data_IF_244046586007
#
_entry.id   IF_244046586007
#
_cell.length_a   1.000
_cell.length_b   1.000
_cell.length_c   1.000
_cell.angle_alpha   90.00
_cell.angle_beta   90.00
_cell.angle_gamma   90.00
#
_symmetry.space_group_name_H-M   'P 1'
#
loop_
_entity.id
_entity.type
_entity.pdbx_description
1 polymer ?
#
# COMPACT_ATOMS: atom_id res chain seq x y z
N UNK A 1 7.21 9.83 40.24
CA UNK A 1 7.58 9.55 38.52
C UNK A 1 6.99 8.85 37.98
N UNK A 2 5.77 8.93 37.66
CA UNK A 2 4.96 8.16 36.70
C UNK A 2 5.64 7.64 35.22
N UNK A 3 5.89 6.35 35.17
CA UNK A 3 6.37 5.74 33.73
C UNK A 3 4.75 5.54 32.99
N UNK A 4 4.91 6.44 32.14
CA UNK A 4 3.53 5.84 31.40
C UNK A 4 4.56 5.08 30.14
N UNK A 5 4.06 4.12 29.51
CA UNK A 5 4.66 3.23 28.81
C UNK A 5 4.34 3.66 27.39
N UNK A 6 4.83 3.81 26.51
CA UNK A 6 4.70 3.47 24.79
C UNK A 6 4.05 2.58 24.54
N UNK A 7 2.65 2.67 24.34
CA UNK A 7 1.93 2.01 23.33
C UNK A 7 2.37 1.82 21.82
N UNK A 8 2.83 1.03 21.71
CA UNK A 8 3.22 1.17 19.83
C UNK A 8 2.00 1.09 19.21
N UNK A 9 1.18 2.65 18.70
CA UNK A 9 0.04 2.60 18.31
C UNK A 9 1.01 2.94 16.54
N UNK A 10 1.27 1.34 15.81
CA UNK A 10 1.50 1.33 14.30
C UNK A 10 0.10 2.14 13.53
N UNK A 11 0.14 2.64 12.96
CA UNK A 11 -0.66 3.30 11.78
C UNK A 11 -1.79 2.54 11.69
N UNK A 12 -3.05 2.96 11.81
CA UNK A 12 -4.30 2.25 11.20
C UNK A 12 -4.29 1.58 10.16
N UNK A 13 -3.46 1.46 8.95
CA UNK A 13 -2.96 0.42 7.54
C UNK A 13 -2.41 -0.75 8.74
N UNK A 14 -1.05 0.11 9.18
CA UNK A 14 0.04 -1.23 10.00
C UNK A 14 -0.85 -2.15 10.80
N UNK A 15 -1.42 -1.98 11.37
CA UNK A 15 -2.81 -2.36 12.39
C UNK A 15 -3.82 -2.99 11.39
N UNK A 16 -4.28 -2.31 10.55
CA UNK A 16 -5.14 -3.49 9.43
C UNK A 16 -4.46 -4.47 9.09
N UNK A 17 -3.51 -4.55 8.46
CA UNK A 17 -2.09 -5.22 7.73
C UNK A 17 -1.89 -6.77 8.76
N UNK A 18 -1.81 -6.10 10.31
CA UNK A 18 -1.83 -7.07 11.02
C UNK A 18 -2.37 -8.42 11.60
N UNK A 19 -3.90 -8.02 10.67
CA UNK A 19 -4.92 -8.97 11.16
C UNK A 19 -5.34 -9.87 10.17
N UNK A 20 -4.64 -9.33 9.12
CA UNK A 20 -4.81 -9.82 7.77
C UNK A 20 -3.69 -11.58 7.93
N UNK A 21 -4.52 -12.84 7.14
CA UNK A 21 -3.54 -13.84 6.85
C UNK A 21 -3.52 -13.99 5.50
N UNK A 22 -4.09 -13.61 4.70
CA UNK A 22 -3.47 -13.54 3.16
C UNK A 22 -3.15 -12.32 2.66
N UNK A 23 -1.81 -12.24 1.56
CA UNK A 23 -1.84 -10.78 0.75
C UNK A 23 -1.71 -11.39 -0.33
N UNK A 24 -2.14 -10.50 -1.28
CA UNK A 24 -1.96 -10.69 -2.69
C UNK A 24 -1.78 -9.38 -3.25
N UNK A 25 -0.86 -9.64 -4.39
CA UNK A 25 0.12 -8.76 -5.11
C UNK A 25 -0.50 -8.55 -6.41
N UNK A 26 -1.14 -7.39 -7.13
CA UNK A 26 -1.58 -7.43 -8.49
C UNK A 26 -0.56 -6.29 -9.20
N UNK A 27 -0.40 -6.55 -10.36
CA UNK A 27 0.38 -5.66 -11.18
C UNK A 27 -0.78 -4.97 -12.54
N UNK A 28 -0.40 -3.45 -12.52
CA UNK A 28 -0.71 -2.87 -13.87
C UNK A 28 -1.18 -3.49 -15.06
N UNK A 29 -2.60 -3.56 -15.53
CA UNK A 29 -2.41 -4.00 -17.08
C UNK A 29 -2.86 -2.87 -17.83
N UNK A 30 -1.14 -2.93 -18.18
CA UNK A 30 -0.58 -1.80 -19.50
C UNK A 30 -1.44 -1.78 -20.95
N UNK A 31 -2.35 -2.71 -21.33
CA UNK A 31 -3.26 -3.02 -22.72
C UNK A 31 -4.32 -1.74 -22.06
N UNK A 32 -4.76 -1.21 -20.38
CA UNK A 32 -5.39 -0.22 -20.32
C UNK A 32 -5.26 1.20 -20.03
N UNK A 33 -3.86 1.31 -20.40
CA UNK A 33 -3.20 2.27 -20.12
C UNK A 33 -3.77 3.56 -21.19
N UNK A 34 -4.93 3.96 -21.41
CA UNK A 34 -4.97 4.93 -21.62
C UNK A 34 -4.32 6.07 -21.49
N UNK A 35 -2.74 6.55 -22.44
CA UNK A 35 -2.04 7.87 -22.65
C UNK A 35 -3.08 8.80 -22.75
N UNK A 36 -2.89 10.47 -21.70
CA UNK A 36 -3.65 11.51 -22.49
C UNK A 36 -2.31 11.93 -22.28
N UNK A 37 -1.52 11.97 -23.35
CA UNK A 37 -0.16 12.62 -23.73
C UNK A 37 -0.35 13.71 -24.60
N UNK A 38 -2.00 14.12 -24.82
CA UNK A 38 -2.38 15.11 -25.39
C UNK A 38 -2.48 16.28 -24.74
N UNK A 39 -2.12 16.31 -23.57
CA UNK A 39 -2.79 17.52 -22.07
C UNK A 39 -1.72 18.13 -21.29
N UNK A 40 -0.18 17.32 -21.41
CA UNK A 40 0.99 17.88 -20.55
C UNK A 40 0.52 17.57 -18.89
N UNK A 41 -0.91 16.83 -18.99
CA UNK A 41 -0.61 16.37 -17.69
C UNK A 41 -0.13 15.29 -17.36
N UNK A 42 0.44 15.41 -15.94
CA UNK A 42 1.48 14.04 -15.11
C UNK A 42 0.23 13.01 -14.87
N UNK A 43 -0.78 13.00 -15.53
CA UNK A 43 -1.29 11.87 -15.18
C UNK A 43 -1.62 10.83 -15.75
N UNK A 44 -2.19 9.54 -15.49
CA UNK A 44 -2.01 8.21 -16.23
C UNK A 44 -2.73 7.52 -15.20
N UNK A 45 -3.47 6.48 -16.29
CA UNK A 45 -4.79 5.47 -15.83
C UNK A 45 -3.98 4.54 -15.58
N UNK A 46 -4.38 3.92 -14.30
CA UNK A 46 -4.06 2.16 -13.99
C UNK A 46 -5.20 1.65 -13.71
N UNK A 47 -5.34 0.16 -14.62
CA UNK A 47 -5.82 -0.85 -14.66
C UNK A 47 -5.26 -2.17 -13.59
N UNK A 48 -6.22 -2.69 -12.20
CA UNK A 48 -5.42 -3.99 -12.04
C UNK A 48 -6.78 -5.03 -11.68
N UNK A 49 -6.21 -6.04 -12.10
CA UNK A 49 -6.72 -6.86 -12.30
C UNK A 49 -7.29 -7.96 -10.94
N UNK A 50 -8.29 -7.38 -10.04
CA UNK A 50 -8.64 -8.46 -8.89
C UNK A 50 -9.28 -9.85 -9.22
N UNK A 51 -9.83 -9.92 -10.37
CA UNK A 51 -9.78 -11.41 -10.25
C UNK A 51 -9.87 -12.93 -9.67
N UNK A 52 -8.43 -12.32 -9.27
CA UNK A 52 -7.76 -13.66 -8.37
C UNK A 52 -8.62 -13.72 -7.29
N UNK A 53 -8.87 -12.67 -6.43
CA UNK A 53 -9.79 -12.46 -4.87
C UNK A 53 -10.66 -13.37 -5.11
N UNK A 54 -10.98 -14.52 -4.25
CA UNK A 54 -11.94 -15.07 -3.86
C UNK A 54 -13.20 -14.38 -3.82
N UNK A 55 -14.49 -14.82 -3.82
CA UNK A 55 -15.53 -14.02 -2.87
C UNK A 55 -16.08 -14.14 -1.71
N UNK A 56 -15.08 -15.51 -0.89
CA UNK A 56 -15.06 -15.22 0.32
C UNK A 56 -14.02 -14.82 1.65
N UNK A 57 -13.17 -14.17 0.56
CA UNK A 57 -11.69 -13.44 1.15
C UNK A 57 -12.51 -12.19 1.95
N UNK A 58 -12.17 -11.68 2.88
CA UNK A 58 -12.55 -10.56 3.07
C UNK A 58 -10.79 -9.37 3.40
N UNK A 59 -11.20 -8.40 2.99
CA UNK A 59 -10.16 -7.64 2.34
C UNK A 59 -10.04 -6.20 3.92
N UNK A 60 -9.03 -6.13 4.34
CA UNK A 60 -8.96 -5.32 5.68
C UNK A 60 -8.19 -3.89 5.16
N UNK A 61 -7.09 -4.08 4.25
CA UNK A 61 -6.57 -2.85 4.24
C UNK A 61 -6.01 -3.72 2.14
N UNK A 62 -5.82 -1.79 1.84
CA UNK A 62 -5.09 -2.09 0.35
C UNK A 62 -3.95 -0.75 0.21
N UNK A 63 -3.13 -1.17 -0.26
CA UNK A 63 -2.03 0.11 -0.16
C UNK A 63 -1.49 -0.29 -1.68
N UNK A 64 -1.44 1.03 -2.62
CA UNK A 64 -1.37 1.11 -4.48
C UNK A 64 0.67 1.85 -3.74
N UNK A 65 1.33 1.04 -4.32
CA UNK A 65 2.85 1.21 -4.25
C UNK A 65 2.99 2.05 -5.80
N UNK A 66 4.03 2.88 -5.41
CA UNK A 66 4.40 3.50 -6.75
C UNK A 66 6.16 4.06 -6.56
N UNK A 67 6.79 3.45 -7.38
CA UNK A 67 8.35 3.79 -7.65
C UNK A 67 8.49 5.44 -8.14
N UNK A 68 9.27 6.16 -7.00
CA UNK A 68 9.88 7.57 -7.55
C UNK A 68 10.79 6.99 -7.34
N UNK A 69 11.81 7.67 -8.62
CA UNK A 69 13.02 8.12 -8.76
C UNK A 69 13.62 9.76 -8.67
N UNK A 70 15.07 9.49 -8.08
CA UNK A 70 15.53 10.77 -7.86
C UNK A 70 16.39 11.06 -9.18
N UNK A 71 15.92 12.52 -9.35
CA UNK A 71 16.69 13.43 -10.42
C UNK A 71 18.23 13.92 -9.92
N UNK A 72 18.74 13.57 -10.12
CA UNK A 72 20.20 14.40 -10.19
C UNK A 72 20.15 15.79 -11.05
N UNK A 73 19.22 16.57 -10.63
CA UNK A 73 19.99 17.73 -11.35
C UNK A 73 20.81 18.64 -10.72
N UNK A 74 21.60 19.64 -11.51
CA UNK A 74 22.64 19.93 -11.62
C UNK A 74 22.79 20.77 -10.39
N UNK A 75 23.93 20.93 -9.24
CA UNK A 75 23.23 21.56 -7.93
C UNK A 75 24.16 23.16 -8.24
N UNK A 76 22.85 24.23 -8.29
CA UNK A 76 22.86 25.25 -8.04
C UNK A 76 21.62 26.20 -7.49
N UNK A 77 20.91 25.34 -7.27
CA UNK A 77 20.24 25.98 -5.93
C UNK A 77 18.94 25.00 -5.03
N UNK A 78 19.41 25.30 -3.64
CA UNK A 78 18.99 24.58 -2.82
C UNK A 78 17.83 24.66 -2.46
N UNK A 79 16.21 25.06 -3.24
CA UNK A 79 14.97 24.94 -3.12
C UNK A 79 15.04 23.74 -3.24
N UNK A 80 14.17 23.09 -2.00
CA UNK A 80 13.41 21.49 -1.88
C UNK A 80 12.35 21.86 -2.65
N UNK A 81 12.45 21.13 -3.96
CA UNK A 81 11.69 20.47 -4.99
C UNK A 81 10.93 19.46 -4.08
N UNK A 82 9.68 20.35 -4.01
CA UNK A 82 8.72 19.13 -3.46
C UNK A 82 7.56 18.92 -4.92
N UNK A 83 6.78 17.88 -5.19
CA UNK A 83 5.82 17.58 -5.75
C UNK A 83 5.04 16.41 -5.12
N UNK A 84 3.44 17.07 -5.22
CA UNK A 84 1.73 16.24 -4.92
C UNK A 84 2.14 15.11 -5.78
N UNK A 85 1.65 13.83 -4.98
CA UNK A 85 1.28 12.70 -5.73
C UNK A 85 -0.52 12.52 -5.62
N UNK A 86 -1.67 12.48 -6.31
CA UNK A 86 -2.29 12.31 -5.96
C UNK A 86 -2.77 11.42 -6.83
N UNK A 87 -3.75 10.31 -5.63
CA UNK A 87 -4.57 9.06 -5.91
C UNK A 87 -5.64 9.18 -6.35
N UNK A 88 -6.45 9.12 -7.42
CA UNK A 88 -7.85 9.39 -7.54
C UNK A 88 -8.49 7.88 -8.13
N UNK A 89 -9.48 7.19 -7.37
CA UNK A 89 -10.23 6.31 -8.03
C UNK A 89 -11.25 6.72 -9.21
N UNK A 90 -11.12 6.09 -10.36
CA UNK A 90 -12.37 6.34 -11.66
C UNK A 90 -13.86 5.80 -10.88
N UNK A 91 -14.59 6.69 -10.59
CA UNK A 91 -15.92 6.24 -10.15
C UNK A 91 -16.62 6.11 -11.28
N UNK A 92 -16.69 6.85 -12.82
CA UNK A 92 -17.32 6.17 -13.82
C UNK A 92 -16.19 6.84 -15.19
N UNK A 93 -15.91 6.02 -16.26
CA UNK A 93 -15.42 5.71 -17.14
C UNK A 93 -15.86 7.10 -18.12
N UNK A 94 -14.77 7.66 -18.91
CA UNK A 94 -15.01 8.47 -19.67
C UNK A 94 -15.40 8.49 -20.99
N UNK A 95 -16.89 8.91 -21.37
CA UNK A 95 -18.09 8.34 -22.78
C UNK A 95 -17.85 9.52 -23.58
N UNK A 96 -17.88 11.01 -23.15
CA UNK A 96 -17.45 12.11 -23.96
C UNK A 96 -16.96 13.09 -22.83
N UNK A 97 -16.39 12.96 -22.07
CA UNK A 97 -15.75 14.52 -21.09
C UNK A 97 -14.44 13.69 -19.97
N UNK A 98 -13.94 14.27 -19.34
CA UNK A 98 -13.36 13.92 -18.21
C UNK A 98 -13.64 12.58 -17.44
N UNK A 99 -12.98 11.84 -16.92
CA UNK A 99 -13.65 10.63 -16.48
C UNK A 99 -14.08 11.27 -14.80
N UNK A 100 -14.96 10.90 -14.40
CA UNK A 100 -15.62 11.57 -12.94
C UNK A 100 -14.53 10.78 -11.95
N UNK A 101 -14.18 11.57 -11.01
CA UNK A 101 -12.77 10.54 -10.18
C UNK A 101 -13.06 10.89 -8.37
N UNK A 102 -12.66 10.45 -8.01
CA UNK A 102 -12.58 10.66 -6.40
C UNK A 102 -11.40 10.58 -5.43
N UNK A 103 -10.57 11.66 -4.94
CA UNK A 103 -9.58 11.73 -4.72
C UNK A 103 -9.67 10.73 -3.27
N UNK A 104 -8.72 9.78 -3.76
CA UNK A 104 -8.37 8.82 -2.51
C UNK A 104 -7.19 8.81 -1.33
N UNK A 105 -6.20 9.01 -1.66
CA UNK A 105 -4.56 9.84 -0.85
C UNK A 105 -4.28 10.69 -1.86
N UNK A 106 -3.29 11.56 -0.72
CA UNK A 106 -2.13 12.92 -1.38
C UNK A 106 -1.52 12.98 -0.86
N UNK A 107 0.17 12.83 -1.25
CA UNK A 107 1.37 12.71 -0.31
C UNK A 107 2.05 14.29 -1.07
N UNK A 108 2.75 14.68 -0.40
CA UNK A 108 3.66 15.73 -0.89
C UNK A 108 5.24 15.19 -0.18
N UNK A 109 5.64 15.02 -1.82
CA UNK A 109 6.93 14.62 -1.84
C UNK A 109 8.47 15.09 -2.12
N UNK A 110 9.59 14.48 -1.40
CA UNK A 110 11.02 15.33 -1.75
C UNK A 110 11.02 14.62 -3.17
N UNK A 111 12.07 15.32 -4.32
CA UNK A 111 12.39 15.05 -5.10
C UNK A 111 13.83 14.12 -4.69
N UNK A 112 14.24 14.21 -3.75
CA UNK A 112 15.71 13.65 -3.36
C UNK A 112 16.38 12.65 -3.44
N UNK A 113 15.06 11.67 -3.07
CA UNK A 113 15.54 10.22 -2.93
C UNK A 113 14.88 9.17 -4.03
N UNK A 114 15.66 7.97 -4.42
CA UNK A 114 14.68 6.92 -5.05
C UNK A 114 13.68 6.52 -3.99
N UNK A 115 13.03 6.14 -4.05
CA UNK A 115 11.64 5.36 -2.80
C UNK A 115 10.28 4.97 -3.18
N UNK A 116 10.06 3.90 -2.61
CA UNK A 116 8.41 3.53 -3.18
C UNK A 116 7.38 4.48 -2.37
N UNK A 117 6.09 4.67 -2.79
CA UNK A 117 5.74 5.47 -2.17
C UNK A 117 4.05 4.95 -1.80
N UNK A 118 3.91 4.58 -1.12
CA UNK A 118 2.71 3.93 -0.34
C UNK A 118 1.42 4.34 -0.22
N UNK A 119 0.19 4.24 -1.16
CA UNK A 119 -0.86 4.89 -0.52
C UNK A 119 -1.79 4.02 -0.39
N UNK A 120 -2.99 4.77 0.53
CA UNK A 120 -4.29 4.18 1.26
C UNK A 120 -4.99 4.14 0.02
N UNK A 121 -5.44 3.17 -0.76
CA UNK A 121 -6.95 2.91 -1.48
C UNK A 121 -7.83 2.01 -0.95
N UNK A 122 -7.65 1.87 -0.23
CA UNK A 122 -8.25 0.37 0.98
C UNK A 122 -9.77 0.85 0.48
N UNK A 123 -10.22 2.46 0.51
CA UNK A 123 -11.87 2.37 0.60
C UNK A 123 -12.19 2.41 -1.29
N UNK A 124 -11.66 2.57 -2.41
CA UNK A 124 -11.90 1.90 -3.30
C UNK A 124 -12.00 0.80 -3.53
N UNK A 125 -11.09 -0.45 -2.92
CA UNK A 125 -10.91 -2.07 -3.34
C UNK A 125 -12.06 -2.62 -2.47
N UNK A 126 -12.28 -2.10 -1.15
CA UNK A 126 -13.40 -2.38 -0.29
C UNK A 126 -14.54 -2.17 -1.59
N UNK A 127 -15.05 -0.93 -1.86
CA UNK A 127 -16.05 -0.91 -2.75
C UNK A 127 -15.91 -1.62 -4.15
N UNK A 128 -15.23 -2.28 -4.36
CA UNK A 128 -15.14 -3.29 -5.50
C UNK A 128 -15.25 -4.52 -6.11
N UNK A 129 -14.51 -5.35 -4.00
CA UNK A 129 -14.55 -6.41 -4.13
C UNK A 129 -15.80 -6.53 -3.03
N UNK A 130 -15.77 -5.91 -1.73
CA UNK A 130 -16.95 -6.48 -0.95
C UNK A 130 -18.41 -5.76 -1.09
N UNK A 131 -18.25 -4.51 -2.34
CA UNK A 131 -19.83 -3.94 -2.30
C UNK A 131 -19.43 -4.43 -3.77
N UNK A 132 -19.16 -5.59 -5.21
CA UNK A 132 -19.25 -5.87 -5.95
C UNK A 132 -19.39 -4.33 -7.11
N UNK A 133 -18.71 -3.65 -6.58
CA UNK A 133 -19.09 -2.64 -7.65
C UNK A 133 -18.10 -2.73 -8.73
N UNK A 134 -18.28 -2.36 -10.08
CA UNK A 134 -17.04 -2.09 -11.61
C UNK A 134 -15.86 -1.70 -10.73
N UNK A 135 -14.48 -2.32 -10.74
CA UNK A 135 -13.52 -1.47 -11.26
C UNK A 135 -12.96 -0.93 -12.26
N UNK A 136 -13.12 0.29 -12.34
CA UNK A 136 -12.41 1.08 -13.44
C UNK A 136 -11.37 1.42 -13.43
N UNK A 137 -10.25 1.13 -12.36
CA UNK A 137 -9.03 1.49 -12.19
C UNK A 137 -8.43 2.91 -11.06
N UNK A 138 -7.42 3.28 -11.11
CA UNK A 138 -6.90 4.62 -10.73
C UNK A 138 -6.39 5.51 -11.69
N UNK A 139 -6.34 6.68 -11.08
CA UNK A 139 -5.62 7.93 -11.70
C UNK A 139 -4.95 8.38 -10.56
N UNK A 140 -3.37 8.39 -11.10
CA UNK A 140 -2.36 9.07 -10.47
C UNK A 140 -1.80 10.10 -11.20
N UNK A 141 -1.68 11.29 -10.48
CA UNK A 141 -1.27 12.78 -10.62
C UNK A 141 -0.07 13.58 -10.08
N UNK A 142 0.74 13.99 -10.86
CA UNK A 142 1.93 14.27 -9.91
C UNK A 142 2.19 16.09 -10.33
N UNK A 143 1.71 16.59 -9.32
CA UNK A 143 1.77 17.95 -9.44
C UNK A 143 3.09 18.25 -9.40
N UNK A 144 3.76 19.30 -9.91
CA UNK A 144 5.01 19.53 -9.09
C UNK A 144 4.54 21.04 -9.04
N UNK A 145 4.97 21.54 -7.67
CA UNK A 145 5.30 22.90 -7.15
C UNK A 145 5.56 24.24 -7.63
N UNK A 146 6.60 23.64 -8.47
CA UNK A 146 7.87 24.30 -8.88
C UNK A 146 7.82 24.57 -10.10
N UNK A 147 7.48 26.22 -10.65
CA UNK A 147 6.61 26.86 -11.61
C UNK A 147 8.13 26.40 -12.63
N UNK A 148 9.55 26.44 -12.45
CA UNK A 148 10.66 26.79 -13.58
C UNK A 148 11.71 25.73 -14.12
N UNK A 149 10.96 24.51 -13.98
CA UNK A 149 11.46 23.55 -15.01
C UNK A 149 10.74 22.26 -15.89
N UNK A 150 10.71 22.49 -17.20
CA UNK A 150 10.06 21.41 -17.93
C UNK A 150 11.01 20.04 -17.35
N UNK A 151 11.87 20.00 -17.22
CA UNK A 151 13.03 18.83 -16.83
C UNK A 151 12.47 17.95 -15.62
N UNK A 152 11.10 18.91 -14.84
CA UNK A 152 11.14 17.83 -13.37
C UNK A 152 9.78 17.11 -13.76
N UNK A 153 9.41 16.91 -15.06
CA UNK A 153 7.73 15.83 -14.94
C UNK A 153 8.30 14.52 -15.35
N UNK A 154 9.66 14.13 -14.77
CA UNK A 154 10.23 12.33 -15.10
C UNK A 154 10.33 11.92 -14.13
N UNK A 155 9.78 12.15 -12.90
CA UNK A 155 10.50 12.28 -11.46
C UNK A 155 9.37 10.77 -10.60
N UNK A 156 8.61 10.72 -11.27
CA UNK A 156 7.55 9.35 -10.68
C UNK A 156 7.33 8.54 -11.54
N UNK A 157 7.94 6.90 -11.23
CA UNK A 157 7.73 6.38 -12.42
C UNK A 157 6.42 5.37 -12.57
N UNK A 158 5.92 6.48 -13.42
CA UNK A 158 4.16 5.31 -13.77
C UNK A 158 4.13 5.13 -14.93
N UNK A 159 4.57 5.11 -16.25
CA UNK A 159 4.68 4.52 -17.11
C UNK A 159 6.28 3.96 -17.87
N UNK A 160 5.55 2.77 -18.97
CA UNK A 160 6.98 2.42 -19.37
C UNK A 160 7.36 3.53 -20.33
N UNK A 161 6.22 3.66 -21.01
CA UNK A 161 6.49 5.47 -22.50
C UNK A 161 7.55 6.00 -22.01
N UNK A 162 8.15 6.49 -20.60
CA UNK A 162 9.55 7.51 -20.29
C UNK A 162 10.78 7.02 -20.27
N UNK A 163 10.63 5.48 -20.34
CA UNK A 163 12.20 5.24 -20.31
C UNK A 163 12.67 3.71 -21.50
N UNK A 164 13.58 4.02 -21.45
CA UNK A 164 14.74 3.01 -22.61
C UNK A 164 14.93 1.34 -22.30
N UNK A 165 14.87 1.11 -21.14
CA UNK A 165 15.17 -0.19 -20.47
C UNK A 165 14.24 -1.10 -20.03
N UNK A 166 14.03 -2.04 -20.76
CA UNK A 166 12.91 -2.93 -20.72
C UNK A 166 13.13 -3.89 -19.28
N UNK A 167 13.65 -4.37 -18.89
CA UNK A 167 14.05 -5.02 -17.93
C UNK A 167 13.90 -4.48 -16.77
N UNK A 168 14.14 -3.21 -16.29
CA UNK A 168 14.12 -2.54 -15.04
C UNK A 168 12.39 -2.34 -14.75
N UNK A 169 11.49 -1.92 -15.95
CA UNK A 169 10.52 -1.96 -15.95
C UNK A 169 9.59 -2.94 -15.28
N UNK A 170 10.11 -4.49 -15.23
CA UNK A 170 9.30 -5.06 -14.55
C UNK A 170 9.33 -5.16 -12.68
N UNK A 171 10.11 -4.60 -12.72
CA UNK A 171 10.64 -4.19 -10.82
C UNK A 171 9.59 -3.34 -10.32
N UNK A 172 9.51 -2.42 -11.30
CA UNK A 172 9.26 -0.66 -10.88
C UNK A 172 8.02 -0.07 -11.32
N UNK A 173 7.18 -1.17 -11.84
CA UNK A 173 5.92 -1.40 -12.23
C UNK A 173 5.32 -1.04 -11.23
N UNK A 174 4.04 -0.22 -10.85
CA UNK A 174 3.03 -0.05 -9.81
C UNK A 174 2.39 -1.08 -9.25
N UNK A 175 2.45 -1.10 -8.07
CA UNK A 175 2.02 -2.58 -7.68
C UNK A 175 0.67 -2.19 -6.90
N UNK A 176 -0.26 -2.94 -6.74
CA UNK A 176 -1.66 -3.12 -5.84
C UNK A 176 -1.75 -4.21 -5.17
N UNK A 177 -1.13 -4.02 -3.63
CA UNK A 177 -1.04 -5.03 -2.53
C UNK A 177 -2.91 -4.78 -1.57
N UNK A 178 -2.68 -6.07 -1.62
CA UNK A 178 -3.99 -6.47 -0.41
C UNK A 178 -3.94 -7.00 0.42
N UNK A 179 -4.42 -6.62 1.99
CA UNK A 179 -4.39 -7.17 3.08
C UNK A 179 -5.83 -7.78 3.36
N UNK A 180 -5.47 -9.17 3.79
CA UNK A 180 -7.20 -9.58 3.99
C UNK A 180 -6.98 -11.24 4.53
N UNK A 181 -8.36 -11.70 4.52
CA UNK A 181 -8.82 -13.01 5.42
C UNK A 181 -9.43 -13.65 4.93
N UNK A 182 -9.16 -14.74 4.16
CA UNK A 182 -9.44 -15.98 3.08
C UNK A 182 -10.97 -16.77 3.96
N UNK A 183 -11.38 -16.44 5.33
CA UNK A 183 -12.42 -16.88 5.91
C UNK A 183 -11.79 -18.21 6.81
N UNK A 184 -10.75 -18.82 6.68
CA UNK A 184 -10.15 -19.72 7.05
C UNK A 184 -9.04 -19.43 7.72
N UNK A 185 -9.44 -20.00 9.40
CA UNK A 185 -8.61 -19.55 10.43
C UNK A 185 -8.66 -18.74 11.51
N UNK A 186 -7.95 -18.60 12.50
CA UNK A 186 -8.28 -17.40 13.65
C UNK A 186 -7.32 -16.24 12.75
N UNK A 187 -7.31 -14.68 12.86
CA UNK A 187 -6.52 -13.85 13.34
C UNK A 187 -5.47 -14.19 13.72
N UNK A 188 -3.99 -14.00 12.95
CA UNK A 188 -3.02 -13.96 13.80
C UNK A 188 -2.77 -12.90 15.25
N UNK A 189 -3.23 -13.54 15.92
CA UNK A 189 -3.54 -12.42 17.00
C UNK A 189 -2.41 -12.94 17.73
N UNK A 190 -1.90 -11.34 18.11
CA UNK A 190 -0.63 -10.84 18.49
C UNK A 190 -0.33 -11.86 20.00
N UNK A 191 0.83 -12.35 19.58
CA UNK A 191 1.27 -12.95 20.62
C UNK A 191 0.94 -12.67 22.34
N UNK A 192 0.09 -13.47 22.99
CA UNK A 192 -0.41 -13.34 24.35
C UNK A 192 1.22 -13.04 24.93
N UNK A 193 1.79 -12.72 25.67
CA UNK A 193 2.87 -12.76 26.41
C UNK A 193 2.69 -13.86 27.63
N UNK A 194 3.00 -14.90 27.34
CA UNK A 194 3.06 -16.29 28.22
C UNK A 194 3.68 -15.87 29.61
N UNK A 195 2.82 -14.91 30.48
CA UNK A 195 3.43 -14.66 31.35
C UNK A 195 2.18 -15.85 32.76
N UNK A 196 3.21 -16.62 32.58
CA UNK A 196 2.68 -18.02 33.82
C UNK A 196 1.90 -17.09 34.78
N UNK A 197 0.38 -16.99 34.69
CA UNK A 197 -0.40 -17.17 36.06
C UNK A 197 -0.01 -17.64 36.63
N UNK A 198 0.54 -17.49 37.85
CA UNK A 198 0.35 -18.37 38.82
C UNK A 198 -1.17 -18.73 39.55
N UNK A 199 -1.82 -19.62 38.77
CA UNK A 199 -2.83 -20.03 39.12
C UNK A 199 -2.78 -20.72 40.61
N UNK A 200 -3.70 -20.20 41.78
CA UNK A 200 -3.21 -20.95 42.74
C UNK A 200 -4.07 -22.61 42.46
N UNK A 201 -3.63 -23.61 43.15
CA UNK A 201 -3.92 -25.07 43.33
C UNK A 201 -5.01 -25.22 43.54
N UNK A 202 -5.64 -26.07 42.88
CA UNK A 202 -6.28 -27.30 43.52
C UNK A 202 -7.47 -27.51 42.31
N UNK A 203 -6.94 -28.98 41.81
CA UNK A 203 -7.84 -29.73 41.16
C UNK A 203 -7.07 -30.82 40.43
N UNK A 204 -6.76 -32.07 41.14
CA UNK A 204 -6.28 -33.41 40.27
C UNK A 204 -7.12 -33.69 39.06
N UNK A 205 -6.46 -33.01 37.67
CA UNK A 205 -6.74 -33.60 36.31
C UNK A 205 -5.69 -33.83 35.68
N UNK A 206 -6.00 -35.55 35.13
CA UNK A 206 -4.95 -36.38 34.72
C UNK A 206 -4.53 -36.46 33.11
N UNK A 207 -4.67 -34.31 33.10
CA UNK A 207 -3.91 -33.92 31.85
C UNK A 207 -1.98 -33.84 32.04
N UNK A 208 -1.34 -34.10 31.27
CA UNK A 208 -0.03 -33.26 30.61
C UNK A 208 -0.32 -32.36 31.40
N UNK A 209 1.14 -32.25 32.16
CA UNK A 209 1.58 -31.27 32.80
C UNK A 209 2.64 -30.64 33.21
N UNK A 210 3.49 -29.86 33.22
CA UNK A 210 5.32 -29.80 33.19
C UNK A 210 5.49 -29.88 34.33
N UNK A 211 6.47 -30.79 35.07
CA UNK A 211 6.95 -31.10 36.44
C UNK A 211 8.27 -30.35 36.49
N UNK A 212 8.35 -29.94 37.63
CA UNK A 212 9.90 -28.87 37.88
C UNK A 212 10.37 -30.10 37.81
N UNK A 213 11.69 -30.48 37.41
CA UNK A 213 13.12 -31.23 37.31
C UNK A 213 14.21 -30.26 37.80
N UNK A 214 14.66 -30.64 39.14
CA UNK A 214 16.11 -29.83 39.59
C UNK A 214 16.88 -30.91 38.95
N UNK A 215 18.02 -30.23 38.83
CA UNK A 215 19.42 -31.22 38.23
C UNK A 215 20.53 -29.91 38.62
N UNK A 216 21.32 -30.83 39.63
CA UNK A 216 22.49 -30.62 40.39
C UNK A 216 23.49 -30.98 39.44
N UNK A 217 24.68 -30.05 39.37
CA UNK A 217 25.62 -30.14 38.70
C UNK A 217 27.13 -30.47 39.06
N UNK A 218 27.10 -30.58 40.66
CA UNK A 218 28.34 -30.95 41.63
C UNK A 218 28.99 -32.01 41.34
#
# INVERSE_FOLDING_TARGET
RLHAGQAALGSPLERAASRANTVRSFHHEEAWEDLPEASGRTARRFFFNLTSVPNEEFLTSAELQIFREQVQATFENTSSYHHRINIYEIIKPATSKDPATRLLDTRLVRQNASKWESFDVTPAVMRWIAHRQPNHGFIVEVVHLDNESSVSKRHVRISRSLHQDEDSWSQLRPLLVTFGHDGKGHPLHKREKRQAKHKQRKRHKSSCKRHPLYVDFN
#
